data_IF_400060544337
#
_entry.id   IF_400060544337
#
_cell.length_a   1.000
_cell.length_b   1.000
_cell.length_c   1.000
_cell.angle_alpha   90.00
_cell.angle_beta   90.00
_cell.angle_gamma   90.00
#
_symmetry.space_group_name_H-M   'P 1'
#
loop_
_entity.id
_entity.type
_entity.pdbx_description
1 polymer ?
#
# COMPACT_ATOMS: atom_id res chain seq x y z
N UNK A 1 -1.44 4.43 7.90
CA UNK A 1 -0.85 4.12 6.53
C UNK A 1 -0.04 2.70 6.83
N UNK A 2 0.25 1.52 5.85
CA UNK A 2 0.86 0.44 5.62
C UNK A 2 2.02 0.60 4.55
N UNK A 3 2.75 -0.54 4.92
CA UNK A 3 3.66 -0.68 4.10
C UNK A 3 3.42 -2.18 3.46
N UNK A 4 2.87 -2.56 2.46
CA UNK A 4 2.77 -3.53 2.04
C UNK A 4 3.30 -4.46 1.40
N UNK A 5 4.03 -5.38 0.77
CA UNK A 5 4.32 -6.23 -0.11
C UNK A 5 3.11 -7.23 -0.58
N UNK A 6 3.19 -7.05 -1.77
CA UNK A 6 2.40 -8.45 -2.28
C UNK A 6 2.65 -8.51 -4.23
N UNK A 7 2.23 -9.79 -4.37
CA UNK A 7 2.79 -9.79 -5.53
C UNK A 7 1.82 -9.62 -6.67
N UNK A 8 1.66 -9.59 -8.20
CA UNK A 8 0.86 -9.50 -9.11
C UNK A 8 1.33 -9.51 -10.22
N UNK A 9 0.76 -10.65 -10.95
CA UNK A 9 1.40 -11.31 -12.19
C UNK A 9 2.77 -12.11 -12.29
N UNK A 10 3.05 -12.92 -11.27
CA UNK A 10 4.63 -12.44 -11.05
C UNK A 10 5.50 -11.52 -10.62
N UNK A 11 5.00 -10.47 -10.84
CA UNK A 11 5.53 -9.40 -9.78
C UNK A 11 5.24 -9.07 -8.41
N UNK A 12 6.94 -8.70 -8.08
CA UNK A 12 6.70 -8.24 -6.51
C UNK A 12 6.85 -6.92 -6.64
N UNK A 13 5.78 -5.88 -6.05
CA UNK A 13 5.63 -4.43 -5.23
C UNK A 13 5.69 -4.38 -4.21
N UNK A 14 5.86 -3.42 -3.53
CA UNK A 14 6.21 -2.74 -2.34
C UNK A 14 5.82 -0.63 -2.68
N UNK A 15 4.47 -1.27 -1.42
CA UNK A 15 4.27 0.21 -1.59
C UNK A 15 3.65 0.52 -0.43
N UNK A 16 4.10 2.33 0.06
CA UNK A 16 3.36 2.61 1.25
C UNK A 16 1.90 3.34 0.74
N UNK A 17 0.81 3.06 1.55
CA UNK A 17 -0.30 3.32 0.92
C UNK A 17 -1.20 3.40 2.61
N UNK A 18 -2.37 3.93 2.27
CA UNK A 18 -3.59 3.59 2.93
C UNK A 18 -4.20 2.56 2.78
N UNK A 19 -4.58 1.96 3.94
CA UNK A 19 -5.29 0.08 3.51
C UNK A 19 -7.17 0.49 3.83
N UNK A 20 -7.79 0.31 3.06
CA UNK A 20 -9.27 0.27 3.15
C UNK A 20 -9.77 -1.05 3.17
N UNK A 21 -10.94 -0.85 3.19
CA UNK A 21 -11.91 -2.07 2.97
C UNK A 21 -12.08 -2.31 1.77
N UNK A 22 -12.21 -3.20 1.08
CA UNK A 22 -12.57 -3.09 -0.40
C UNK A 22 -13.97 -3.27 -0.54
N UNK A 23 -14.93 -3.19 -1.76
CA UNK A 23 -16.64 -3.51 -1.74
C UNK A 23 -16.24 -4.83 -2.36
N UNK A 24 -14.66 -5.30 -2.89
CA UNK A 24 -14.83 -6.55 -3.63
C UNK A 24 -14.32 -7.40 -2.24
N UNK A 25 -15.35 -9.00 -2.27
CA UNK A 25 -14.92 -9.76 -1.35
C UNK A 25 -13.33 -10.34 -1.29
N UNK A 26 -12.87 -10.56 -0.28
CA UNK A 26 -11.47 -10.95 -0.10
C UNK A 26 -10.44 -9.90 -0.68
N UNK A 27 -10.91 -8.86 -1.17
CA UNK A 27 -9.94 -8.02 -1.10
C UNK A 27 -9.92 -6.69 -0.41
N UNK A 28 -8.52 -5.94 -0.28
CA UNK A 28 -8.16 -4.61 0.37
C UNK A 28 -8.36 -3.66 -1.02
N UNK A 29 -8.41 -2.30 0.00
CA UNK A 29 -8.15 -0.99 -0.99
C UNK A 29 -6.72 -0.62 -0.47
N UNK A 30 -5.77 -0.54 -1.40
CA UNK A 30 -4.80 0.46 -1.68
C UNK A 30 -5.36 2.05 -1.73
N UNK A 31 -5.55 3.36 -1.07
CA UNK A 31 -5.62 4.46 -1.52
C UNK A 31 -4.17 5.33 -0.81
N UNK A 32 -4.47 6.34 -1.78
CA UNK A 32 -3.80 7.65 -1.54
C UNK A 32 -4.78 8.64 -1.23
N UNK A 33 -3.94 9.63 -0.55
CA UNK A 33 -4.64 11.33 -0.56
C UNK A 33 -3.95 11.77 -1.50
N UNK A 34 -3.23 11.71 -2.08
CA UNK A 34 -3.15 12.34 -3.30
C UNK A 34 -4.12 11.77 -5.12
N UNK A 35 -4.70 13.04 -4.97
CA UNK A 35 -5.45 12.92 -6.07
C UNK A 35 -5.56 12.68 -7.79
N UNK A 36 -4.23 12.22 -7.78
CA UNK A 36 -3.32 12.10 -8.91
C UNK A 36 -3.47 10.33 -9.29
N UNK A 37 -3.27 9.77 -8.19
CA UNK A 37 -3.36 8.54 -7.94
C UNK A 37 -4.35 7.38 -8.00
N UNK A 38 -4.62 6.67 -9.08
CA UNK A 38 -5.54 5.63 -9.02
C UNK A 38 -5.36 4.71 -7.31
N UNK A 39 -6.98 4.42 -7.09
CA UNK A 39 -7.01 3.55 -6.00
C UNK A 39 -7.34 2.01 -6.39
N UNK A 40 -6.34 0.97 -5.73
CA UNK A 40 -6.13 -0.35 -6.28
C UNK A 40 -6.34 -1.22 -5.25
N UNK A 41 -7.64 -2.41 -5.54
CA UNK A 41 -7.82 -3.09 -5.08
C UNK A 41 -7.02 -4.61 -5.49
N UNK A 42 -6.20 -5.06 -4.11
CA UNK A 42 -5.59 -6.13 -3.75
C UNK A 42 -6.33 -7.51 -3.53
N UNK A 43 -6.03 -8.69 -3.85
CA UNK A 43 -6.71 -9.71 -3.25
C UNK A 43 -5.43 -9.39 -2.01
N UNK A 44 -6.22 -10.28 -1.06
CA UNK A 44 -5.78 -10.90 0.47
C UNK A 44 -4.45 -11.77 0.16
N UNK A 45 -4.70 -13.17 -1.16
CA UNK A 45 -4.13 -14.12 -1.46
C UNK A 45 -2.77 -13.63 -2.18
N UNK A 46 -2.75 -12.34 -2.77
CA UNK A 46 -1.84 -11.96 -3.29
C UNK A 46 -0.73 -10.59 -2.09
N UNK A 47 -1.06 -10.64 -1.28
CA UNK A 47 -0.69 -10.08 0.07
C UNK A 47 0.70 -11.07 0.25
N UNK A 48 1.76 -10.40 0.45
CA UNK A 48 2.69 -11.62 0.76
C UNK A 48 3.43 -10.90 2.57
N UNK A 49 3.41 -9.74 2.79
CA UNK A 49 3.63 -9.04 3.82
C UNK A 49 3.04 -7.98 3.91
N UNK A 50 2.27 -7.39 5.72
CA UNK A 50 2.45 -5.95 5.93
C UNK A 50 2.78 -5.75 7.42
N UNK A 51 3.05 -3.39 7.41
CA UNK A 51 3.87 -3.44 8.20
C UNK A 51 3.15 -2.37 8.40
N UNK A 52 2.60 -1.57 9.74
CA UNK A 52 2.22 -0.64 9.93
C UNK A 52 3.22 1.02 10.10
N UNK A 53 3.06 1.59 9.80
CA UNK A 53 4.55 2.53 9.89
C UNK A 53 3.63 3.57 11.16
N UNK A 54 4.64 3.64 11.81
CA UNK A 54 3.85 4.29 13.08
C UNK A 54 4.96 5.86 13.33
N UNK A 55 5.30 6.29 12.45
CA UNK A 55 6.54 7.41 12.68
C UNK A 55 7.03 7.83 10.91
N UNK A 56 6.90 9.03 10.90
CA UNK A 56 8.46 9.36 9.67
C UNK A 56 9.00 10.36 10.02
N UNK A 57 10.33 9.67 9.80
CA UNK A 57 11.38 11.19 9.73
C UNK A 57 11.70 11.26 8.61
N UNK A 58 11.67 12.68 8.53
CA UNK A 58 11.81 14.06 7.43
C UNK A 58 13.33 14.83 7.62
N UNK A 59 14.69 14.48 6.90
CA UNK A 59 15.64 14.86 6.86
C UNK A 59 15.64 15.95 5.77
N UNK A 60 15.70 17.39 6.31
CA UNK A 60 16.49 17.99 5.26
C UNK A 60 18.01 18.58 5.80
N UNK A 61 18.26 17.31 4.28
CA UNK A 61 19.43 18.08 3.77
C UNK A 61 19.48 18.54 3.34
N UNK A 62 19.98 20.22 3.93
CA UNK A 62 20.70 21.46 2.92
C UNK A 62 22.39 20.64 2.27
N UNK A 63 22.79 20.59 1.12
CA UNK A 63 24.09 20.54 0.87
C UNK A 63 24.57 21.87 0.65
#
# INVERSE_FOLDING_TARGET
MYLASFNIDGDQYYSVKYVNHSDKEDFLKLVSYNTHYELMDIPFAAINAMTIVKFSIRGHMMM
#
